data_IF_206843304350
#
_entry.id   IF_206843304350
#
_cell.length_a   1.000
_cell.length_b   1.000
_cell.length_c   1.000
_cell.angle_alpha   90.00
_cell.angle_beta   90.00
_cell.angle_gamma   90.00
#
_symmetry.space_group_name_H-M   'P 1'
#
loop_
_entity.id
_entity.type
_entity.pdbx_description
1 polymer ?
#
# COMPACT_ATOMS: atom_id res chain seq x y z
N UNK A 1 6.52 -4.70 -21.34
CA UNK A 1 5.59 -3.94 -20.63
C UNK A 1 5.85 -4.30 -19.00
N UNK A 2 6.30 -3.31 -18.29
CA UNK A 2 6.31 -3.91 -17.00
C UNK A 2 5.24 -4.57 -16.61
N UNK A 3 5.56 -6.01 -15.64
CA UNK A 3 4.30 -6.37 -14.72
C UNK A 3 4.49 -5.98 -13.76
N UNK A 4 3.12 -5.59 -13.55
CA UNK A 4 3.02 -4.79 -12.15
C UNK A 4 3.26 -5.61 -11.10
N UNK A 5 3.76 -5.96 -9.91
CA UNK A 5 4.38 -6.93 -9.03
C UNK A 5 3.30 -6.87 -7.81
N UNK A 6 2.22 -5.42 -8.17
CA UNK A 6 1.19 -5.79 -7.29
C UNK A 6 0.20 -4.34 -7.79
N UNK A 7 -1.20 -4.75 -7.21
CA UNK A 7 -2.41 -3.81 -7.56
C UNK A 7 -2.58 -2.78 -6.47
N UNK A 8 -3.37 -2.03 -6.86
CA UNK A 8 -3.89 -0.93 -5.60
C UNK A 8 -5.69 -0.66 -5.76
N UNK A 9 -6.49 -0.78 -5.01
CA UNK A 9 -7.70 -0.68 -5.08
C UNK A 9 -7.72 0.25 -4.26
N UNK A 10 -9.21 1.08 -4.06
CA UNK A 10 -9.35 2.46 -2.80
C UNK A 10 -11.00 1.77 -2.38
N UNK A 11 -11.05 0.73 -1.67
CA UNK A 11 -12.25 0.79 -1.33
C UNK A 11 -12.94 1.55 -0.42
N UNK A 12 -14.28 1.10 -0.03
CA UNK A 12 -15.15 1.98 0.60
C UNK A 12 -15.50 3.41 0.70
N UNK A 13 -15.25 3.51 -1.12
CA UNK A 13 -15.58 4.90 -1.90
C UNK A 13 -16.57 4.66 -2.83
N UNK A 14 -17.71 4.38 -2.64
CA UNK A 14 -18.56 3.85 -3.84
C UNK A 14 -19.29 4.76 -4.37
N UNK A 15 -19.08 6.19 -3.98
CA UNK A 15 -19.48 7.65 -4.61
C UNK A 15 -18.26 8.18 -5.40
N UNK A 16 -17.47 8.02 -5.09
CA UNK A 16 -15.90 8.70 -5.89
C UNK A 16 -15.91 7.96 -7.67
N UNK A 17 -16.17 9.02 -8.33
CA UNK A 17 -16.46 8.66 -10.11
C UNK A 17 -15.16 8.20 -10.31
N UNK A 18 -14.96 7.12 -11.16
CA UNK A 18 -14.39 5.80 -11.77
C UNK A 18 -12.53 6.46 -12.02
N UNK A 19 -12.82 7.82 -12.79
CA UNK A 19 -11.49 8.61 -13.40
C UNK A 19 -10.96 8.95 -11.90
N UNK A 20 -11.96 9.39 -11.22
CA UNK A 20 -11.03 9.97 -9.72
C UNK A 20 -10.58 8.83 -8.90
N UNK A 21 -10.87 7.41 -9.09
CA UNK A 21 -10.55 6.33 -8.19
C UNK A 21 -8.89 6.28 -9.03
N UNK A 22 -9.29 5.70 -10.32
CA UNK A 22 -8.08 5.36 -11.20
C UNK A 22 -6.79 6.40 -10.76
N UNK A 23 -7.56 7.60 -10.59
CA UNK A 23 -6.12 8.30 -10.54
C UNK A 23 -5.76 8.70 -8.69
N UNK A 24 -6.40 8.16 -8.00
CA UNK A 24 -6.22 8.04 -6.79
C UNK A 24 -5.51 6.69 -6.52
N UNK A 25 -5.76 5.91 -7.03
CA UNK A 25 -5.01 4.22 -6.86
C UNK A 25 -3.91 4.44 -7.81
N UNK A 26 -3.52 4.84 -8.67
CA UNK A 26 -2.11 5.10 -9.43
C UNK A 26 -0.90 6.18 -8.43
N UNK A 27 -1.72 7.34 -8.16
CA UNK A 27 -0.91 8.43 -6.89
C UNK A 27 -0.78 7.28 -6.12
N UNK A 28 -1.35 6.76 -5.30
CA UNK A 28 -1.20 5.97 -3.83
C UNK A 28 -0.10 4.59 -4.74
N UNK A 29 -0.30 3.94 -5.58
CA UNK A 29 1.14 2.92 -6.26
C UNK A 29 2.11 3.72 -6.50
N UNK A 30 2.38 4.64 -7.22
CA UNK A 30 3.62 5.28 -7.23
C UNK A 30 4.31 6.12 -6.24
N UNK A 31 3.20 6.66 -5.36
CA UNK A 31 4.22 6.87 -3.63
C UNK A 31 4.72 5.80 -3.16
N UNK A 32 3.83 4.88 -2.79
CA UNK A 32 4.40 3.69 -1.92
C UNK A 32 5.92 3.06 -2.78
N UNK A 33 5.54 2.91 -4.02
CA UNK A 33 6.96 2.64 -4.65
C UNK A 33 7.91 3.14 -4.17
N UNK A 34 7.78 4.66 -4.58
CA UNK A 34 8.67 5.44 -4.13
C UNK A 34 9.48 5.37 -2.79
N UNK A 35 8.44 5.61 -1.61
CA UNK A 35 9.12 5.56 -0.23
C UNK A 35 9.68 4.06 0.04
N UNK A 36 9.35 2.92 -0.50
CA UNK A 36 9.92 1.63 -0.54
C UNK A 36 11.21 1.42 -1.44
N UNK A 37 11.43 2.07 -2.51
CA UNK A 37 12.64 2.13 -3.28
C UNK A 37 12.44 1.35 -4.55
N UNK A 38 11.07 0.65 -4.99
CA UNK A 38 11.11 0.12 -6.43
C UNK A 38 9.47 -0.52 -6.05
N UNK A 39 8.97 -1.15 -7.27
CA UNK A 39 7.90 -1.74 -6.88
C UNK A 39 7.98 -3.32 -6.86
N UNK A 40 9.46 -3.60 -7.09
CA UNK A 40 9.88 -5.18 -6.10
C UNK A 40 9.52 -5.63 -4.81
N UNK A 41 10.29 -4.28 -4.34
CA UNK A 41 10.68 -3.79 -2.89
C UNK A 41 9.29 -3.76 -2.40
N UNK A 42 7.74 -3.09 -2.90
CA UNK A 42 6.27 -3.30 -2.23
C UNK A 42 6.12 -4.54 -2.06
N UNK A 43 6.34 -5.74 -2.82
CA UNK A 43 5.78 -6.86 -2.67
C UNK A 43 6.98 -7.89 -1.11
N UNK A 44 7.84 -7.26 -1.88
CA UNK A 44 8.44 -8.31 -0.42
C UNK A 44 8.37 -7.54 0.88
N UNK A 45 8.13 -5.95 1.19
CA UNK A 45 7.42 -5.54 2.52
C UNK A 45 6.25 -5.68 2.47
N UNK A 46 5.33 -6.18 1.49
CA UNK A 46 3.30 -6.37 1.77
C UNK A 46 3.67 -8.10 1.84
N UNK A 47 4.90 -8.80 1.54
CA UNK A 47 4.64 -10.46 2.13
C UNK A 47 5.10 -10.20 3.12
N UNK A 48 5.97 -9.50 3.84
CA UNK A 48 7.01 -9.58 5.22
C UNK A 48 6.09 -9.53 6.17
N UNK A 49 5.05 -7.96 6.17
CA UNK A 49 3.87 -7.27 6.93
C UNK A 49 3.10 -8.32 6.79
N UNK A 50 2.57 -9.19 6.20
CA UNK A 50 1.18 -9.99 5.59
C UNK A 50 1.85 -11.25 7.13
N UNK A 51 2.62 -11.63 6.97
CA UNK A 51 3.16 -12.87 7.55
C UNK A 51 3.44 -12.49 9.11
N UNK A 52 3.85 -11.35 9.42
CA UNK A 52 3.89 -10.46 11.02
C UNK A 52 2.82 -10.78 11.24
N UNK A 53 1.36 -11.04 10.94
CA UNK A 53 -0.22 -11.50 11.24
C UNK A 53 0.17 -12.44 11.91
N UNK A 54 0.99 -13.37 11.95
CA UNK A 54 0.94 -15.14 12.04
C UNK A 54 1.94 -15.26 13.00
N UNK A 55 2.88 -14.56 12.90
CA UNK A 55 4.02 -14.33 13.78
C UNK A 55 3.88 -14.17 14.85
N UNK A 56 4.65 -15.22 15.86
CA UNK A 56 4.23 -15.38 17.27
C UNK A 56 5.91 -13.41 17.68
N UNK A 57 5.07 -12.57 19.05
CA UNK A 57 5.92 -11.80 19.07
C UNK A 57 7.40 -12.26 19.10
N UNK A 58 7.78 -13.14 20.10
CA UNK A 58 9.50 -13.55 20.25
C UNK A 58 10.03 -14.07 19.23
N UNK A 59 9.31 -14.16 17.74
CA UNK A 59 9.77 -14.58 16.66
C UNK A 59 9.99 -13.35 15.78
N UNK A 60 9.49 -12.11 16.33
CA UNK A 60 9.41 -10.90 15.08
C UNK A 60 11.15 -10.48 15.14
N UNK A 61 11.66 -10.46 14.41
CA UNK A 61 13.25 -9.79 14.28
C UNK A 61 13.16 -8.58 14.38
N UNK A 62 14.40 -7.55 14.74
CA UNK A 62 13.92 -6.25 14.74
C UNK A 62 13.91 -5.77 13.86
N UNK A 63 14.56 -6.61 12.57
CA UNK A 63 14.55 -6.17 11.01
C UNK A 63 13.01 -6.23 10.20
N UNK A 64 12.60 -7.25 10.86
CA UNK A 64 11.27 -6.77 10.46
C UNK A 64 10.18 -6.12 11.08
N UNK A 65 10.62 -5.64 12.06
CA UNK A 65 9.40 -4.51 12.78
C UNK A 65 10.14 -3.19 12.27
N UNK A 66 11.51 -2.86 11.69
CA UNK A 66 11.89 -1.84 10.70
C UNK A 66 11.10 -1.50 9.74
N UNK A 67 10.72 -2.94 8.90
CA UNK A 67 10.00 -3.19 7.91
C UNK A 67 8.70 -2.77 7.97
N UNK A 68 8.14 -2.81 8.62
CA UNK A 68 6.73 -2.56 9.27
C UNK A 68 6.77 -1.45 9.36
N UNK A 69 7.51 -0.73 10.46
CA UNK A 69 7.39 1.09 10.49
C UNK A 69 7.83 1.49 9.10
N UNK A 70 8.55 1.16 8.28
CA UNK A 70 8.64 1.56 6.85
C UNK A 70 7.27 1.22 6.23
N UNK A 71 6.87 0.40 5.96
CA UNK A 71 5.80 0.14 5.13
C UNK A 71 4.68 0.76 5.84
N UNK A 72 4.36 1.24 7.65
CA UNK A 72 3.02 1.76 7.84
C UNK A 72 3.41 3.46 7.59
N UNK A 73 4.35 3.97 7.23
CA UNK A 73 5.02 4.94 7.32
C UNK A 73 4.77 5.68 5.30
N UNK A 74 5.28 4.16 4.85
CA UNK A 74 4.91 4.78 3.38
C UNK A 74 3.78 4.47 3.01
N UNK A 75 2.64 3.61 3.19
CA UNK A 75 1.50 3.53 3.22
C UNK A 75 0.69 4.63 3.46
N UNK A 76 0.76 4.75 4.96
CA UNK A 76 0.02 6.30 5.49
C UNK A 76 0.64 7.28 4.17
N UNK A 77 1.73 7.54 3.66
CA UNK A 77 2.01 9.50 3.36
C UNK A 77 1.43 8.74 1.57
N UNK A 78 1.62 7.30 1.14
CA UNK A 78 0.65 7.32 -0.04
C UNK A 78 -0.84 7.57 0.22
N UNK A 79 -1.56 7.18 1.11
CA UNK A 79 -3.02 7.37 1.47
C UNK A 79 -3.21 8.92 1.42
N UNK A 80 -2.35 9.86 2.00
CA UNK A 80 -2.14 11.10 1.76
C UNK A 80 -2.26 12.01 0.76
N UNK A 81 -1.58 11.06 -0.47
CA UNK A 81 -1.20 11.41 -1.69
C UNK A 81 -2.52 11.24 -2.39
N UNK A 82 -2.79 9.91 -2.38
CA UNK A 82 -4.08 10.02 -3.25
C UNK A 82 -5.02 10.17 -3.00
N UNK A 83 -5.86 10.82 -1.76
CA UNK A 83 -6.78 11.00 -1.33
C UNK A 83 -6.48 12.52 -1.29
N UNK A 84 -5.55 13.06 -2.24
CA UNK A 84 -5.29 14.76 -2.16
C UNK A 84 -6.33 14.76 -3.14
N UNK A 85 -6.91 16.16 -2.65
CA UNK A 85 -8.29 16.75 -3.25
C UNK A 85 -9.48 16.11 -3.43
N UNK A 86 -9.41 14.64 -2.71
CA UNK A 86 -10.96 13.75 -2.48
C UNK A 86 -11.12 14.23 -1.22
N UNK A 87 -12.61 14.80 -1.61
CA UNK A 87 -13.21 15.05 0.28
C UNK A 87 -13.81 14.20 1.18
N UNK A 88 -13.98 13.75 2.13
CA UNK A 88 -15.23 12.84 3.10
C UNK A 88 -14.20 11.57 2.83
N UNK A 89 -12.73 11.12 3.64
CA UNK A 89 -12.23 10.55 3.65
C UNK A 89 -12.31 9.89 5.31
N UNK A 90 -13.40 9.42 5.40
CA UNK A 90 -13.26 9.37 6.95
C UNK A 90 -13.69 7.45 7.00
N UNK A 91 -13.65 6.99 5.42
CA UNK A 91 -13.90 5.28 5.81
C UNK A 91 -13.20 4.41 4.74
N UNK A 92 -12.58 5.37 3.81
CA UNK A 92 -11.79 4.44 2.67
C UNK A 92 -11.02 4.26 2.99
N UNK A 93 -9.94 3.44 2.31
CA UNK A 93 -8.80 2.30 2.48
C UNK A 93 -8.42 1.63 1.21
N UNK A 94 -6.73 2.28 0.90
CA UNK A 94 -6.29 1.66 -0.43
C UNK A 94 -6.09 -0.05 0.39
N UNK A 95 -6.66 -1.41 -0.36
CA UNK A 95 -6.16 -1.97 -0.55
C UNK A 95 -4.88 -2.63 -1.19
N UNK A 96 -3.74 -3.35 -0.98
CA UNK A 96 -2.29 -3.43 -1.98
C UNK A 96 -2.22 -4.88 -1.63
N UNK A 97 -2.10 -5.43 -3.08
CA UNK A 97 -2.20 -7.31 -3.36
C UNK A 97 -0.89 -6.90 -4.27
N UNK A 98 -0.40 -8.07 -3.80
CA UNK A 98 0.75 -8.68 -4.93
C UNK A 98 0.09 -9.75 -5.71
N UNK A 99 0.98 -9.36 -6.98
CA UNK A 99 0.41 -10.43 -8.60
C UNK A 99 1.02 -10.90 -8.56
N UNK A 100 0.87 -12.30 -8.62
CA UNK A 100 1.03 -13.38 -9.01
C UNK A 100 1.12 -14.08 -10.45
N UNK A 101 2.50 -14.17 -11.06
CA UNK A 101 2.75 -15.05 -12.18
C UNK A 101 2.84 -16.44 -12.29
#
# INVERSE_FOLDING_TARGET
>A
MQEATFTVSLCDYPELPEDKRQQAEARYARVLARQLGGPELVGDALSLVQGLEDTPPEEITEEAKQMFSRWTKAARAAAEAGLQGIGGTESCFFDVRRVYH
#
